data_IF_236668141371
#
_entry.id   IF_236668141371
#
_cell.length_a   1.000
_cell.length_b   1.000
_cell.length_c   1.000
_cell.angle_alpha   90.00
_cell.angle_beta   90.00
_cell.angle_gamma   90.00
#
_symmetry.space_group_name_H-M   'P 1'
#
loop_
_entity.id
_entity.type
_entity.pdbx_description
1 polymer ?
#
# COMPACT_ATOMS: atom_id res chain seq x y z
N UNK A 1 14.86 39.31 -8.47
CA UNK A 1 15.45 38.02 -7.62
C UNK A 1 15.70 36.92 -8.41
N UNK A 2 16.23 36.85 -9.49
CA UNK A 2 16.56 35.27 -10.11
C UNK A 2 17.15 33.83 -8.86
N UNK A 3 15.94 33.32 -8.62
CA UNK A 3 16.73 32.21 -8.48
C UNK A 3 17.58 31.19 -9.07
N UNK A 4 18.99 30.95 -8.55
CA UNK A 4 19.93 30.00 -8.87
C UNK A 4 19.21 28.87 -8.61
N UNK A 5 18.51 28.40 -9.86
CA UNK A 5 18.00 27.09 -9.82
C UNK A 5 19.40 26.13 -9.83
N UNK A 6 19.63 25.52 -8.59
CA UNK A 6 21.04 24.29 -8.40
C UNK A 6 20.48 23.13 -9.03
N UNK A 7 21.09 23.00 -10.29
CA UNK A 7 21.03 21.79 -10.86
C UNK A 7 22.26 21.28 -10.15
N UNK A 8 21.34 20.35 -8.91
CA UNK A 8 22.21 19.32 -8.85
C UNK A 8 22.19 18.13 -10.07
N UNK A 9 23.65 18.02 -10.06
CA UNK A 9 23.91 17.06 -10.98
C UNK A 9 23.46 15.47 -10.68
N UNK A 10 22.21 15.08 -11.60
CA UNK A 10 21.76 14.19 -11.11
C UNK A 10 22.62 12.69 -11.19
N UNK A 11 23.89 12.83 -11.69
CA UNK A 11 24.53 11.82 -11.96
C UNK A 11 25.50 11.89 -10.57
N UNK A 12 25.40 13.16 -9.74
CA UNK A 12 26.55 12.86 -8.87
C UNK A 12 25.18 12.51 -7.39
N UNK A 13 23.88 12.04 -7.42
CA UNK A 13 23.23 11.68 -6.38
C UNK A 13 23.17 10.43 -5.77
N UNK A 14 23.51 10.32 -4.44
CA UNK A 14 23.33 9.01 -4.32
C UNK A 14 22.27 7.99 -4.20
N UNK A 15 21.10 8.44 -4.60
CA UNK A 15 19.95 7.71 -4.44
C UNK A 15 19.80 7.29 -5.89
N UNK A 16 20.14 8.32 -6.95
CA UNK A 16 20.43 8.09 -8.44
C UNK A 16 21.31 6.44 -8.63
N UNK A 17 22.62 6.96 -8.42
CA UNK A 17 23.80 5.88 -8.50
C UNK A 17 23.06 4.62 -7.95
N UNK A 18 22.45 4.32 -6.78
CA UNK A 18 22.23 3.11 -6.11
C UNK A 18 21.05 2.74 -7.08
N UNK A 19 20.01 3.27 -7.20
CA UNK A 19 18.59 2.95 -7.67
C UNK A 19 18.99 2.70 -9.22
N UNK A 20 20.19 3.06 -10.10
CA UNK A 20 20.51 2.81 -11.42
C UNK A 20 20.94 1.71 -11.34
N UNK A 21 22.03 1.33 -10.34
CA UNK A 21 22.57 0.01 -10.35
C UNK A 21 21.75 -1.02 -9.75
N UNK A 22 20.47 -1.16 -9.35
CA UNK A 22 19.34 -1.85 -8.87
C UNK A 22 18.43 -1.99 -9.84
N UNK A 23 18.19 -0.90 -10.63
CA UNK A 23 17.37 -1.59 -12.11
C UNK A 23 18.10 -2.10 -13.38
N UNK A 24 19.46 -2.00 -13.36
CA UNK A 24 20.62 -2.94 -14.12
C UNK A 24 19.92 -3.04 -15.54
N UNK A 25 19.68 -1.73 -15.91
CA UNK A 25 19.36 -1.76 -17.58
C UNK A 25 18.02 -2.26 -17.76
N UNK A 26 17.57 -2.64 -17.23
CA UNK A 26 15.82 -3.15 -17.43
C UNK A 26 15.18 -2.48 -18.23
N UNK A 27 15.23 -0.63 -17.98
CA UNK A 27 14.65 0.19 -18.26
C UNK A 27 15.39 0.96 -18.56
N UNK A 28 15.18 2.13 -19.71
CA UNK A 28 16.29 3.10 -20.13
C UNK A 28 17.07 4.03 -19.06
N UNK A 29 18.26 4.37 -19.46
CA UNK A 29 18.69 5.58 -17.89
C UNK A 29 18.15 6.44 -18.48
N UNK A 30 17.57 6.86 -19.47
CA UNK A 30 17.02 8.67 -19.74
C UNK A 30 15.93 8.74 -18.96
N UNK A 31 15.10 7.48 -19.18
CA UNK A 31 14.01 7.30 -17.73
C UNK A 31 13.70 7.52 -16.59
N UNK A 32 14.99 6.83 -15.92
CA UNK A 32 15.37 7.11 -14.59
C UNK A 32 16.25 8.65 -14.53
N UNK A 33 16.85 8.93 -15.16
CA UNK A 33 17.80 10.03 -15.01
C UNK A 33 16.31 11.62 -14.83
N UNK A 34 15.18 11.59 -16.07
CA UNK A 34 13.78 12.50 -15.90
C UNK A 34 13.39 12.18 -14.42
N UNK A 35 13.26 11.04 -14.13
CA UNK A 35 12.91 11.36 -12.50
C UNK A 35 13.28 11.80 -11.42
N UNK A 36 14.55 11.52 -11.74
CA UNK A 36 15.05 12.14 -10.71
C UNK A 36 15.85 13.80 -11.34
N UNK A 37 15.13 14.18 -12.03
CA UNK A 37 15.61 15.73 -12.49
C UNK A 37 14.59 16.22 -12.52
N UNK A 38 13.56 15.71 -11.80
CA UNK A 38 12.28 16.33 -11.57
C UNK A 38 12.23 17.49 -10.54
N UNK A 39 11.29 18.50 -11.14
CA UNK A 39 10.93 20.12 -10.18
C UNK A 39 10.77 19.46 -8.61
N UNK A 40 9.54 18.72 -8.90
CA UNK A 40 8.60 18.31 -7.33
C UNK A 40 10.05 17.27 -6.43
N UNK A 41 11.47 16.90 -7.10
CA UNK A 41 12.10 16.19 -6.02
C UNK A 41 12.44 16.71 -4.92
N UNK A 42 12.56 16.27 -3.81
CA UNK A 42 12.58 16.75 -2.84
C UNK A 42 12.71 16.69 -1.38
N UNK A 43 13.22 16.00 -0.71
CA UNK A 43 13.62 15.17 0.50
C UNK A 43 12.48 15.82 1.77
N UNK A 44 11.62 14.78 2.52
CA UNK A 44 10.54 15.08 3.59
C UNK A 44 11.14 14.80 5.05
N UNK A 45 11.89 15.63 5.74
CA UNK A 45 12.43 15.83 6.79
C UNK A 45 11.66 15.17 8.02
N UNK A 46 10.32 15.66 7.98
CA UNK A 46 9.30 15.06 8.63
C UNK A 46 9.01 13.37 8.51
N UNK A 47 9.36 12.63 7.80
CA UNK A 47 9.15 11.66 7.54
C UNK A 47 10.11 10.59 8.36
N UNK A 48 11.45 10.66 8.77
CA UNK A 48 12.34 10.25 9.68
C UNK A 48 11.50 10.60 10.95
N UNK A 49 10.96 11.61 11.53
CA UNK A 49 10.10 11.20 12.08
C UNK A 49 8.27 10.87 13.01
N UNK A 50 8.12 10.51 11.97
CA UNK A 50 6.82 9.43 11.80
C UNK A 50 7.48 8.34 11.91
N UNK A 51 8.61 7.88 11.33
CA UNK A 51 9.17 6.44 11.26
C UNK A 51 9.28 6.06 13.23
N UNK A 52 9.84 7.47 13.88
CA UNK A 52 10.15 7.28 15.24
C UNK A 52 8.87 6.76 16.14
N UNK A 53 7.44 7.66 15.71
CA UNK A 53 6.23 6.85 16.17
C UNK A 53 4.99 6.62 15.66
N UNK A 54 5.63 5.17 15.41
CA UNK A 54 4.47 4.25 14.60
C UNK A 54 3.21 3.96 15.73
N UNK A 55 2.39 3.86 14.78
CA UNK A 55 0.98 3.36 15.21
C UNK A 55 1.06 2.31 16.44
N UNK A 56 1.63 1.26 15.31
CA UNK A 56 1.13 -0.33 16.10
C UNK A 56 2.50 -0.52 17.34
N UNK A 57 3.31 0.52 17.87
CA UNK A 57 3.45 0.63 19.37
C UNK A 57 2.56 1.04 20.23
N UNK A 58 1.52 1.44 19.89
CA UNK A 58 0.39 2.08 21.06
C UNK A 58 -0.13 0.54 22.07
N UNK A 59 -0.55 0.67 23.05
CA UNK A 59 -1.39 -0.57 24.11
C UNK A 59 -2.49 -0.47 22.83
N UNK A 60 -3.05 -1.71 22.65
CA UNK A 60 -4.28 -2.38 22.33
C UNK A 60 -5.35 -1.17 22.57
N UNK A 61 -5.82 -0.85 23.79
CA UNK A 61 -6.79 -0.06 24.20
C UNK A 61 -6.44 1.64 23.44
N UNK A 62 -5.49 1.97 22.96
CA UNK A 62 -5.52 3.26 22.36
C UNK A 62 -5.55 2.64 20.64
N UNK A 63 -4.54 2.03 20.03
CA UNK A 63 -4.38 1.49 18.53
C UNK A 63 -6.38 0.98 18.30
N UNK A 64 -7.38 0.04 19.08
CA UNK A 64 -8.04 0.39 18.10
C UNK A 64 -9.10 1.16 18.65
N UNK A 65 -9.14 2.42 19.32
CA UNK A 65 -9.82 3.28 18.89
C UNK A 65 -9.59 4.34 17.82
N UNK A 66 -8.30 3.97 17.21
CA UNK A 66 -8.13 4.49 15.98
C UNK A 66 -9.01 4.17 14.88
N UNK A 67 -8.71 2.57 14.77
CA UNK A 67 -9.50 1.68 13.56
C UNK A 67 -11.06 0.93 13.70
N UNK A 68 -11.15 0.85 14.85
CA UNK A 68 -12.32 0.24 15.25
C UNK A 68 -13.20 1.39 15.15
N UNK A 69 -13.90 2.15 14.80
CA UNK A 69 -14.73 3.08 15.13
C UNK A 69 -16.17 2.83 14.16
N UNK A 70 -16.92 3.20 15.64
CA UNK A 70 -18.63 3.49 14.62
C UNK A 70 -18.47 4.02 13.01
N UNK A 71 -17.90 5.15 12.96
CA UNK A 71 -18.03 5.54 11.33
C UNK A 71 -17.34 4.61 10.36
N UNK A 72 -16.17 3.75 10.78
CA UNK A 72 -15.86 2.85 9.87
C UNK A 72 -16.52 1.69 9.20
N UNK A 73 -17.61 1.60 10.63
CA UNK A 73 -17.94 0.28 10.35
C UNK A 73 -18.94 0.45 9.63
N UNK A 74 -19.56 1.60 9.51
CA UNK A 74 -20.53 2.47 8.55
C UNK A 74 -20.46 2.44 7.45
N UNK A 75 -19.04 2.78 7.49
CA UNK A 75 -18.07 3.22 6.52
C UNK A 75 -18.09 1.65 5.19
N UNK A 76 -17.83 1.02 6.10
CA UNK A 76 -17.88 -0.76 5.61
C UNK A 76 -18.73 -1.31 5.06
N UNK A 77 -20.16 -1.42 5.71
CA UNK A 77 -21.17 -1.70 5.40
C UNK A 77 -21.52 -1.55 4.45
N UNK A 78 -21.64 0.43 3.97
CA UNK A 78 -22.03 0.92 3.31
C UNK A 78 -21.38 0.45 2.10
N UNK A 79 -20.04 0.53 1.55
CA UNK A 79 -18.54 0.13 1.23
C UNK A 79 -18.78 -1.37 0.07
N UNK A 80 -19.31 -2.15 1.49
CA UNK A 80 -19.91 -3.86 1.32
C UNK A 80 -20.99 -3.89 0.37
N UNK A 81 -21.96 -2.69 0.79
CA UNK A 81 -23.36 -3.21 -0.15
C UNK A 81 -23.49 -2.42 -1.65
N UNK A 82 -22.62 -1.26 -1.69
CA UNK A 82 -22.05 -0.38 -2.97
C UNK A 82 -21.46 -1.56 -4.07
N UNK A 83 -20.68 -2.04 -3.45
CA UNK A 83 -19.58 -2.88 -4.15
C UNK A 83 -20.00 -4.56 -3.87
N UNK A 84 -21.29 -4.85 -4.02
CA UNK A 84 -21.69 -6.03 -2.90
C UNK A 84 -21.21 -7.27 -4.38
N UNK A 85 -21.40 -6.86 -6.07
CA UNK A 85 -21.15 -7.68 -6.83
C UNK A 85 -19.71 -8.14 -7.46
N UNK A 86 -18.67 -7.12 -7.00
CA UNK A 86 -17.42 -7.13 -7.26
C UNK A 86 -16.50 -7.99 -5.99
N UNK A 87 -17.40 -7.82 -5.01
CA UNK A 87 -16.64 -8.01 -3.56
C UNK A 87 -16.90 -9.57 -4.14
N UNK A 88 -18.48 -9.98 -3.75
CA UNK A 88 -19.02 -11.58 -4.20
C UNK A 88 -17.86 -12.39 -4.98
N UNK A 89 -17.73 -11.65 -6.30
CA UNK A 89 -16.59 -12.40 -7.52
C UNK A 89 -14.93 -12.38 -7.10
N UNK A 90 -15.06 -11.27 -6.33
CA UNK A 90 -13.12 -11.92 -5.42
C UNK A 90 -13.45 -13.06 -4.92
N UNK A 91 -14.50 -12.60 -4.01
CA UNK A 91 -14.31 -13.56 -2.46
C UNK A 91 -14.05 -15.03 -3.30
N UNK A 92 -15.61 -15.10 -4.11
CA UNK A 92 -15.64 -16.62 -5.35
C UNK A 92 -14.45 -17.08 -5.57
N UNK A 93 -13.58 -16.04 -6.47
CA UNK A 93 -12.08 -16.74 -6.93
C UNK A 93 -11.23 -16.79 -6.16
N UNK A 94 -10.97 -16.06 -5.40
CA UNK A 94 -9.71 -16.55 -4.25
C UNK A 94 -10.29 -16.97 -3.36
N UNK A 95 -11.58 -17.49 -2.97
CA UNK A 95 -11.97 -18.10 -1.36
C UNK A 95 -11.79 -17.29 -0.24
N UNK A 96 -11.11 -16.20 -0.23
CA UNK A 96 -11.04 -15.49 0.87
C UNK A 96 -12.63 -14.45 0.97
N UNK A 97 -12.65 -14.46 2.98
CA UNK A 97 -13.63 -14.07 3.48
C UNK A 97 -13.65 -12.60 2.51
N UNK A 98 -15.27 -12.29 2.12
CA UNK A 98 -15.36 -10.88 1.46
C UNK A 98 -15.25 -9.61 2.32
N UNK A 99 -15.36 -9.42 4.20
CA UNK A 99 -15.46 -8.95 5.32
C UNK A 99 -14.52 -8.80 5.12
N UNK A 100 -13.20 -9.59 5.17
CA UNK A 100 -11.68 -8.84 5.45
C UNK A 100 -10.98 -8.12 4.34
N UNK A 101 -11.57 -8.58 3.37
CA UNK A 101 -11.22 -8.02 1.77
C UNK A 101 -11.97 -6.73 2.17
N UNK A 102 -13.18 -6.08 2.53
CA UNK A 102 -13.70 -4.91 2.58
C UNK A 102 -13.13 -4.34 3.91
N UNK A 103 -12.76 -5.14 5.30
CA UNK A 103 -11.75 -4.18 6.16
C UNK A 103 -10.85 -4.21 5.86
N UNK A 104 -9.75 -4.81 5.02
CA UNK A 104 -8.50 -4.04 4.60
C UNK A 104 -8.69 -2.92 3.89
N UNK A 105 -9.05 -2.61 2.93
CA UNK A 105 -9.79 -2.04 1.82
C UNK A 105 -9.47 -0.45 3.02
N UNK A 106 -10.41 -0.70 4.15
CA UNK A 106 -11.13 0.24 5.15
C UNK A 106 -9.84 1.01 5.76
N UNK A 107 -9.02 -0.15 6.27
CA UNK A 107 -8.07 -0.19 7.13
C UNK A 107 -7.11 1.07 6.48
N UNK A 108 -6.45 0.15 4.97
CA UNK A 108 -5.25 1.00 4.59
C UNK A 108 -5.61 2.28 3.99
N UNK A 109 -7.24 2.48 3.34
CA UNK A 109 -7.61 3.92 2.38
C UNK A 109 -8.55 4.50 3.18
N UNK A 110 -9.40 4.09 4.11
CA UNK A 110 -10.29 4.50 4.62
C UNK A 110 -11.56 4.14 3.33
N UNK A 111 -11.54 3.12 2.65
CA UNK A 111 -12.31 3.71 1.48
C UNK A 111 -11.77 4.42 0.27
N UNK A 112 -10.48 4.68 0.08
CA UNK A 112 -9.69 5.56 -1.09
C UNK A 112 -10.29 7.28 -0.18
N UNK A 113 -10.64 7.33 1.12
CA UNK A 113 -10.21 8.66 1.63
C UNK A 113 -8.79 9.44 1.70
N UNK A 114 -7.96 8.42 2.44
CA UNK A 114 -6.42 8.73 2.39
C UNK A 114 -6.01 7.79 2.08
N UNK A 115 -5.27 8.53 1.14
CA UNK A 115 -3.89 7.48 0.38
C UNK A 115 -2.47 8.00 0.15
N UNK A 116 -2.72 9.17 0.08
CA UNK A 116 -1.94 10.70 -0.94
C UNK A 116 -1.05 11.61 -0.38
N UNK A 117 -1.05 11.03 0.62
CA UNK A 117 -0.10 12.01 1.59
C UNK A 117 1.31 12.95 1.51
N UNK A 118 2.44 11.77 1.02
CA UNK A 118 3.09 12.27 0.11
C UNK A 118 3.65 11.58 -1.16
N UNK A 119 4.40 12.09 -1.94
CA UNK A 119 4.98 11.41 -3.33
C UNK A 119 5.42 9.83 -2.93
N UNK A 120 5.15 8.96 -3.46
CA UNK A 120 5.79 7.92 -3.27
C UNK A 120 7.60 8.05 -3.53
N UNK A 121 7.49 8.25 -4.86
CA UNK A 121 8.99 9.00 -5.38
C UNK A 121 9.79 9.70 -4.14
N UNK A 122 9.39 10.26 -3.30
CA UNK A 122 9.91 11.53 -2.46
C UNK A 122 10.04 10.82 -0.80
N UNK A 123 8.86 9.80 -0.61
CA UNK A 123 9.35 9.40 0.44
C UNK A 123 10.14 8.08 0.14
N UNK A 124 10.52 7.54 -0.78
CA UNK A 124 11.46 6.66 -0.71
C UNK A 124 13.03 7.06 -0.73
N UNK A 125 12.81 8.36 -1.81
CA UNK A 125 13.99 8.87 -2.24
C UNK A 125 14.55 9.66 -0.64
N UNK A 126 13.77 10.13 0.03
CA UNK A 126 14.16 11.03 1.25
C UNK A 126 14.71 9.59 2.12
N UNK A 127 14.02 8.31 2.39
CA UNK A 127 14.37 6.88 3.25
C UNK A 127 15.79 6.78 2.60
N UNK A 128 16.17 6.86 1.49
CA UNK A 128 17.39 6.63 1.44
C UNK A 128 18.73 7.54 1.37
N UNK A 129 18.24 8.79 1.67
CA UNK A 129 19.51 9.97 2.09
C UNK A 129 19.28 9.87 3.63
N UNK A 130 17.73 10.33 4.76
CA UNK A 130 17.90 10.93 5.89
C UNK A 130 17.75 9.06 6.94
N UNK A 131 17.63 7.72 6.30
CA UNK A 131 17.29 7.22 7.30
C UNK A 131 18.19 5.88 6.63
N UNK A 132 20.07 6.24 7.22
CA UNK A 132 21.04 4.54 6.52
C UNK A 132 20.35 3.23 6.87
N UNK A 133 19.56 2.81 8.19
CA UNK A 133 18.93 1.46 8.04
C UNK A 133 18.29 1.58 7.28
N UNK A 134 17.22 2.16 6.10
CA UNK A 134 16.44 2.16 5.44
C UNK A 134 17.18 1.83 3.93
N UNK A 135 17.97 2.66 3.71
CA UNK A 135 18.48 3.01 2.29
C UNK A 135 18.33 2.10 1.50
N UNK A 136 18.71 0.82 2.01
CA UNK A 136 19.21 -0.39 1.24
C UNK A 136 17.63 -0.87 0.58
N UNK A 137 16.62 -0.98 1.52
CA UNK A 137 15.56 -1.32 1.61
C UNK A 137 14.76 -0.55 0.22
N UNK A 138 14.71 0.83 1.01
CA UNK A 138 14.39 2.39 -0.13
C UNK A 138 14.83 2.42 -1.24
N UNK A 139 15.84 1.97 -1.46
CA UNK A 139 16.87 2.03 -2.80
C UNK A 139 15.48 0.80 -4.13
N UNK A 140 15.62 -0.31 -3.14
CA UNK A 140 15.15 -1.19 -4.08
C UNK A 140 13.39 -1.15 -4.30
N UNK A 141 12.77 -0.76 -2.81
CA UNK A 141 11.70 -0.49 -3.54
C UNK A 141 11.47 0.76 -4.48
N UNK A 142 12.23 2.06 -4.68
CA UNK A 142 12.03 3.24 -5.61
C UNK A 142 12.67 2.76 -6.91
N UNK A 143 13.50 1.50 -7.06
CA UNK A 143 14.11 0.66 -8.32
C UNK A 143 12.28 0.04 -8.43
N UNK A 144 11.69 -0.42 -7.84
CA UNK A 144 10.47 -1.55 -8.66
C UNK A 144 9.15 -0.46 -8.50
N UNK A 145 9.62 0.53 -8.45
CA UNK A 145 8.15 1.87 -8.64
C UNK A 145 8.54 2.61 -9.43
N UNK A 146 9.62 2.80 -10.05
CA UNK A 146 10.12 3.31 -11.01
C UNK A 146 10.16 2.63 -12.46
N UNK A 147 10.27 1.04 -12.12
CA UNK A 147 10.11 0.30 -13.34
C UNK A 147 7.94 0.07 -13.49
N UNK A 148 7.96 -0.33 -12.28
CA UNK A 148 6.11 -0.08 -12.49
C UNK A 148 5.88 0.72 -13.36
N UNK A 149 6.25 2.32 -13.13
CA UNK A 149 5.92 3.53 -13.46
C UNK A 149 6.37 3.95 -15.01
N UNK A 150 7.34 3.13 -15.59
CA UNK A 150 7.82 2.68 -16.99
C UNK A 150 6.85 2.03 -17.62
N UNK A 151 6.59 1.05 -17.12
CA UNK A 151 6.00 -0.24 -17.94
C UNK A 151 4.53 0.30 -17.87
N UNK A 152 3.35 1.11 -16.95
CA UNK A 152 2.56 1.74 -17.71
C UNK A 152 2.29 3.36 -17.83
N UNK A 153 3.67 3.76 -18.42
CA UNK A 153 3.57 5.42 -18.74
C UNK A 153 3.28 6.18 -17.94
N UNK A 154 3.75 5.74 -16.95
CA UNK A 154 3.42 6.70 -15.60
C UNK A 154 4.34 7.70 -15.33
N UNK A 155 4.33 9.14 -14.77
CA UNK A 155 5.07 10.03 -14.35
C UNK A 155 5.31 9.13 -12.62
N UNK A 156 6.54 8.92 -12.59
CA UNK A 156 6.68 8.61 -10.70
C UNK A 156 6.55 9.63 -10.11
N UNK A 157 6.42 10.67 -10.17
CA UNK A 157 6.42 12.39 -9.32
C UNK A 157 5.49 12.70 -9.27
N UNK A 158 4.31 12.14 -9.79
CA UNK A 158 2.82 12.29 -10.10
C UNK A 158 1.78 11.36 -9.02
N UNK A 159 3.14 10.00 -8.53
CA UNK A 159 2.06 9.10 -8.02
C UNK A 159 1.73 9.55 -6.41
N UNK A 160 0.89 9.47 -5.40
CA UNK A 160 0.83 10.35 -4.05
C UNK A 160 0.67 8.83 -3.62
N UNK A 161 1.19 8.40 -2.18
CA UNK A 161 1.34 7.89 -1.46
C UNK A 161 1.78 7.98 -0.11
N UNK A 162 2.31 7.15 1.06
CA UNK A 162 2.32 7.20 2.43
C UNK A 162 3.72 7.80 2.60
N UNK A 163 4.13 8.12 4.00
CA UNK A 163 5.49 7.99 4.23
C UNK A 163 6.51 6.82 4.29
N UNK A 164 6.05 5.90 4.35
CA UNK A 164 6.45 4.65 4.11
C UNK A 164 6.62 4.38 2.56
N UNK A 165 6.29 5.05 1.19
CA UNK A 165 6.32 4.74 -0.07
C UNK A 165 4.98 3.50 0.02
N UNK A 166 4.11 3.36 0.62
CA UNK A 166 3.24 2.79 0.34
C UNK A 166 1.57 3.20 -0.61
N UNK A 167 1.09 2.46 -1.71
CA UNK A 167 0.63 3.63 -2.65
C UNK A 167 -0.66 3.13 -3.03
N UNK A 168 -1.88 3.51 -3.92
CA UNK A 168 -2.59 3.17 -4.12
C UNK A 168 -3.97 2.87 -3.21
N UNK A 169 -4.90 2.21 -3.09
CA UNK A 169 -5.91 2.20 -2.16
C UNK A 169 -5.76 0.84 -1.24
N UNK A 170 -5.02 0.29 -1.74
CA UNK A 170 -4.46 -1.26 -0.54
C UNK A 170 -3.48 -0.76 -0.28
N UNK A 171 -2.64 0.18 -0.38
CA UNK A 171 -1.31 0.58 0.01
C UNK A 171 0.05 -0.34 -0.05
N UNK A 172 -0.23 -0.65 -1.22
CA UNK A 172 0.77 -1.86 -1.24
C UNK A 172 2.28 -0.86 -1.49
N UNK A 173 2.89 -1.24 -0.98
CA UNK A 173 4.73 -1.05 -1.52
C UNK A 173 5.01 -1.50 -2.67
N UNK A 174 6.32 -1.02 -3.45
CA UNK A 174 5.74 -0.84 -4.95
C UNK A 174 6.34 -2.77 -5.58
N UNK A 175 6.87 -3.43 -4.52
CA UNK A 175 7.85 -4.81 -4.21
C UNK A 175 6.59 -5.44 -4.28
N UNK A 176 5.09 -5.06 -3.75
CA UNK A 176 4.31 -5.70 -3.24
C UNK A 176 3.51 -6.09 -4.44
N UNK A 177 3.13 -4.55 -4.84
CA UNK A 177 2.40 -4.34 -5.81
C UNK A 177 2.93 -4.78 -7.22
N UNK A 178 3.67 -4.81 -7.58
CA UNK A 178 4.62 -5.58 -8.24
C UNK A 178 4.59 -7.52 -8.28
N UNK A 179 4.50 -7.86 -7.15
CA UNK A 179 4.16 -9.27 -7.18
C UNK A 179 3.10 -9.87 -6.70
N UNK A 180 2.05 -8.76 -6.08
CA UNK A 180 0.64 -9.41 -5.76
C UNK A 180 -0.58 -8.80 -6.59
N UNK A 181 -0.20 -7.52 -7.06
CA UNK A 181 -1.88 -6.99 -7.89
C UNK A 181 -2.15 -7.50 -9.17
N UNK A 182 -3.04 -7.82 -9.33
CA UNK A 182 -4.04 -8.45 -10.68
C UNK A 182 -4.46 -7.17 -11.48
N UNK A 183 -4.94 -7.51 -12.57
CA UNK A 183 -5.43 -7.06 -13.11
C UNK A 183 -7.37 -7.98 -13.21
N UNK A 184 -8.04 -7.49 -12.09
CA UNK A 184 -9.33 -8.09 -11.80
C UNK A 184 -10.09 -7.93 -12.88
N UNK A 185 -10.72 -6.66 -13.76
CA UNK A 185 -11.49 -6.70 -14.41
C UNK A 185 -11.01 -6.82 -15.86
N UNK A 186 -9.60 -7.16 -15.97
CA UNK A 186 -9.21 -7.69 -17.35
C UNK A 186 -9.06 -6.64 -18.67
N UNK A 187 -8.88 -5.33 -18.30
CA UNK A 187 -8.71 -4.36 -19.28
C UNK A 187 -7.59 -4.52 -19.41
N UNK A 188 -6.27 -5.12 -18.94
CA UNK A 188 -5.04 -5.06 -19.30
C UNK A 188 -3.68 -4.33 -18.69
N UNK A 189 -4.18 -3.29 -17.44
CA UNK A 189 -3.79 -2.46 -16.79
C UNK A 189 -3.71 -3.29 -15.01
N UNK A 190 -2.97 -3.24 -14.00
CA UNK A 190 -3.27 -3.21 -12.95
C UNK A 190 -2.84 -1.79 -12.21
N UNK A 191 -4.62 -1.16 -11.61
CA UNK A 191 -4.15 0.11 -11.51
C UNK A 191 -4.89 0.21 -9.86
N UNK A 192 -3.99 1.11 -9.10
CA UNK A 192 -3.96 0.98 -7.78
C UNK A 192 -5.05 1.74 -6.84
N UNK A 193 -6.01 2.37 -8.30
CA UNK A 193 -6.70 3.53 -7.62
C UNK A 193 -8.20 2.49 -8.27
N UNK A 194 -7.95 1.85 -8.72
CA UNK A 194 -9.59 1.13 -9.03
C UNK A 194 -9.82 -0.37 -8.33
N UNK A 195 -11.34 -0.27 -7.99
CA UNK A 195 -11.67 -1.32 -7.16
C UNK A 195 -11.39 -2.70 -7.45
N UNK A 196 -11.65 -2.67 -8.51
CA UNK A 196 -12.05 -4.25 -9.19
C UNK A 196 -10.61 -4.69 -8.55
N UNK A 197 -9.48 -3.72 -9.25
CA UNK A 197 -7.97 -4.35 -9.18
C UNK A 197 -7.63 -4.72 -7.71
N UNK A 198 -7.81 -3.36 -6.88
CA UNK A 198 -7.42 -3.42 -5.78
C UNK A 198 -8.35 -4.47 -4.81
N UNK A 199 -9.16 -4.58 -4.84
CA UNK A 199 -10.13 -5.73 -4.18
C UNK A 199 -9.04 -7.31 -4.46
N UNK A 200 -9.46 -7.19 -5.93
CA UNK A 200 -8.61 -8.59 -6.35
C UNK A 200 -6.88 -8.91 -5.76
N UNK A 201 -6.31 -7.97 -5.71
CA UNK A 201 -5.07 -7.50 -5.53
C UNK A 201 -4.87 -7.99 -3.82
N UNK A 202 -5.95 -7.33 -2.94
CA UNK A 202 -5.44 -7.44 -1.53
C UNK A 202 -6.23 -9.35 -1.10
N UNK A 203 -7.37 -9.70 -2.10
CA UNK A 203 -7.51 -10.97 -1.83
C UNK A 203 -6.07 -11.81 -2.91
N UNK A 204 -5.67 -11.61 -3.72
CA UNK A 204 -4.57 -12.66 -4.30
C UNK A 204 -3.40 -12.61 -2.91
N UNK A 205 -3.01 -11.11 -2.57
CA UNK A 205 -1.87 -10.96 -1.08
C UNK A 205 -2.21 -12.04 -0.24
N UNK A 206 -3.62 -12.08 0.48
CA UNK A 206 -3.76 -12.84 1.19
C UNK A 206 -3.47 -14.58 1.17
N UNK A 207 -4.06 -14.94 0.07
CA UNK A 207 -4.41 -16.28 -0.69
C UNK A 207 -2.64 -16.58 -0.80
N UNK A 208 -1.46 -15.73 -1.42
CA UNK A 208 -0.03 -15.52 -1.38
C UNK A 208 0.82 -16.06 0.13
N UNK A 209 -0.04 -15.51 0.36
CA UNK A 209 0.54 -15.25 2.03
C UNK A 209 -0.16 -16.25 2.71
N UNK A 210 -0.93 -17.59 2.37
CA UNK A 210 -0.94 -18.70 3.15
C UNK A 210 -2.83 -18.74 3.76
N UNK A 211 -3.42 -17.40 3.55
CA UNK A 211 -4.83 -17.61 3.50
C UNK A 211 -5.05 -19.10 2.77
N UNK A 212 -5.84 -20.02 3.12
CA UNK A 212 -6.57 -21.13 2.84
C UNK A 212 -8.18 -20.88 2.39
N UNK A 213 -8.12 -21.08 1.03
CA UNK A 213 -9.19 -21.08 0.48
C UNK A 213 -10.37 -21.56 0.81
N UNK A 214 -11.48 -20.66 1.82
CA UNK A 214 -12.79 -20.83 2.51
C UNK A 214 -12.50 -20.96 3.84
N UNK A 215 -11.13 -20.70 4.43
CA UNK A 215 -10.96 -20.75 5.69
C UNK A 215 -11.98 -19.90 6.69
N UNK A 216 -12.22 -20.62 7.93
CA UNK A 216 -12.47 -20.06 8.94
C UNK A 216 -11.68 -19.98 10.17
N UNK A 217 -10.57 -20.59 9.85
CA UNK A 217 -9.50 -20.39 11.40
C UNK A 217 -8.89 -18.79 11.55
N UNK A 218 -9.86 -18.10 12.52
CA UNK A 218 -9.49 -17.09 12.98
C UNK A 218 -8.48 -17.05 14.20
N UNK A 219 -8.20 -18.34 14.79
CA UNK A 219 -6.84 -18.01 15.46
C UNK A 219 -5.72 -17.60 15.94
N UNK A 220 -4.99 -17.17 16.78
CA UNK A 220 -3.75 -16.74 15.89
C UNK A 220 -2.61 -17.20 15.86
N UNK A 221 -2.87 -18.81 15.90
CA UNK A 221 -2.03 -19.63 14.92
C UNK A 221 -2.89 -19.99 13.63
N UNK A 222 -4.07 -19.97 12.99
CA UNK A 222 -4.67 -19.34 12.49
C UNK A 222 -3.91 -19.32 11.07
N UNK A 223 -4.12 -20.10 9.69
CA UNK A 223 -4.10 -19.19 8.21
C UNK A 223 -4.63 -17.93 8.23
N UNK A 224 -5.41 -17.83 8.46
CA UNK A 224 -6.44 -16.22 8.69
C UNK A 224 -5.17 -15.26 9.04
N UNK A 225 -5.07 -15.33 10.67
CA UNK A 225 -4.25 -14.56 11.07
C UNK A 225 -3.06 -14.20 10.41
N UNK A 226 -2.12 -15.32 10.35
CA UNK A 226 -1.31 -15.19 9.69
C UNK A 226 -0.73 -14.70 8.76
N UNK A 227 -1.73 -14.71 7.47
CA UNK A 227 -1.95 -14.15 6.05
C UNK A 227 -2.19 -12.29 6.28
N UNK A 228 -3.26 -12.03 7.53
CA UNK A 228 -3.50 -10.67 7.96
C UNK A 228 -2.04 -10.34 8.02
N UNK A 229 -1.58 -10.71 9.02
CA UNK A 229 0.04 -10.48 9.54
C UNK A 229 1.12 -10.09 8.62
N UNK A 230 1.13 -11.21 7.43
CA UNK A 230 1.61 -10.85 6.19
C UNK A 230 1.41 -9.71 5.57
N UNK A 231 0.43 -8.97 5.61
CA UNK A 231 -0.15 -7.64 5.35
C UNK A 231 0.74 -6.49 6.06
N UNK A 232 0.48 -6.92 7.69
CA UNK A 232 1.16 -5.41 8.23
C UNK A 232 2.01 -6.37 9.18
N UNK A 233 3.13 -6.75 9.77
CA UNK A 233 3.49 -7.11 10.63
C UNK A 233 3.12 -6.65 12.01
N UNK A 234 1.85 -6.23 13.10
CA UNK A 234 1.85 -6.03 14.01
C UNK A 234 0.33 -7.08 14.49
N UNK A 235 0.84 -7.01 15.52
CA UNK A 235 -0.67 -8.06 16.45
C UNK A 235 -1.91 -6.80 16.76
N UNK A 236 -1.49 -5.79 16.95
CA UNK A 236 -2.60 -4.76 16.92
C UNK A 236 -3.26 -4.81 15.61
N UNK A 237 -2.74 -4.47 14.44
CA UNK A 237 -3.30 -4.59 13.15
C UNK A 237 -4.28 -5.86 12.99
N UNK A 238 -3.18 -7.10 13.21
CA UNK A 238 -4.31 -8.34 12.84
C UNK A 238 -5.39 -7.72 13.79
N UNK A 239 -5.61 -8.04 15.44
CA UNK A 239 -6.70 -7.75 16.27
C UNK A 239 -7.70 -6.71 15.73
N UNK A 240 -7.25 -5.66 15.37
CA UNK A 240 -8.31 -4.63 14.28
C UNK A 240 -9.00 -5.03 13.09
N UNK A 241 -8.28 -6.04 12.42
CA UNK A 241 -8.82 -6.04 11.26
C UNK A 241 -9.94 -7.36 11.51
N UNK A 242 -9.50 -7.93 12.14
CA UNK A 242 -10.60 -8.94 12.64
C UNK A 242 -11.80 -8.58 13.39
N UNK A 243 -11.89 -7.67 13.98
CA UNK A 243 -12.79 -7.29 15.38
C UNK A 243 -13.57 -6.27 13.93
N UNK A 244 -13.05 -5.68 13.42
CA UNK A 244 -14.02 -4.66 12.42
C UNK A 244 -14.62 -5.09 11.37
N UNK A 245 -13.86 -6.56 10.69
CA UNK A 245 -14.45 -7.26 10.10
C UNK A 245 -15.61 -7.98 10.92
N UNK A 246 -15.86 -8.24 11.83
CA UNK A 246 -17.11 -9.11 12.57
C UNK A 246 -18.16 -7.87 12.66
N UNK A 247 -17.72 -6.92 13.48
CA UNK A 247 -18.66 -5.39 13.34
C UNK A 247 -18.94 -4.81 12.08
N UNK A 248 -18.47 -5.16 10.30
CA UNK A 248 -19.11 -4.73 9.76
C UNK A 248 -20.04 -5.67 8.78
N UNK A 249 -19.61 -7.02 9.32
CA UNK A 249 -20.48 -8.21 9.20
C UNK A 249 -21.76 -8.25 10.06
N UNK A 250 -21.68 -8.19 10.62
CA UNK A 250 -22.69 -7.66 11.77
C UNK A 250 -23.35 -6.50 11.71
N UNK A 251 -22.80 -5.88 11.07
CA UNK A 251 -23.67 -5.08 10.45
C UNK A 251 -25.00 -5.01 9.14
N UNK A 252 -23.84 -5.58 8.28
CA UNK A 252 -24.39 -5.84 6.76
C UNK A 252 -25.94 -6.65 6.99
N UNK A 253 -25.77 -8.06 7.90
CA UNK A 253 -26.52 -8.83 8.31
C UNK A 253 -27.80 -8.67 9.02
N UNK A 254 -27.22 -7.39 10.14
CA UNK A 254 -28.54 -7.04 11.08
C UNK A 254 -29.60 -5.91 10.24
N UNK A 255 -28.93 -5.50 8.88
CA UNK A 255 -29.94 -4.36 8.33
C UNK A 255 -30.59 -5.19 6.98
N UNK A 256 -30.81 -6.68 7.11
CA UNK A 256 -31.53 -7.21 6.39
C UNK A 256 -32.82 -7.70 6.77
#
# INVERSE_FOLDING_TARGET
FMGLIFSQNVTEDKAYKLVLKKIDGSIPESYVRKAFSHQKLEVHKEIADRFARPYEKKPWTEYRKIFVKESRIKSGARFYNENKNLITAVSEKYGVDPFIIVTIAGVESNYGVHHSQFSVFNSLYTQIHEMPRRSKWATRELAEFIKYCYEDNLDPQEIGGSYAGAFGFGQFIPSSFTTYSVDFNENGVREPYNWDDVLGSIANYLRMNGYKKNSKNYDKSGDIYKAVYAYNHADNYVMAVLELTEKIRERVVGER
#
